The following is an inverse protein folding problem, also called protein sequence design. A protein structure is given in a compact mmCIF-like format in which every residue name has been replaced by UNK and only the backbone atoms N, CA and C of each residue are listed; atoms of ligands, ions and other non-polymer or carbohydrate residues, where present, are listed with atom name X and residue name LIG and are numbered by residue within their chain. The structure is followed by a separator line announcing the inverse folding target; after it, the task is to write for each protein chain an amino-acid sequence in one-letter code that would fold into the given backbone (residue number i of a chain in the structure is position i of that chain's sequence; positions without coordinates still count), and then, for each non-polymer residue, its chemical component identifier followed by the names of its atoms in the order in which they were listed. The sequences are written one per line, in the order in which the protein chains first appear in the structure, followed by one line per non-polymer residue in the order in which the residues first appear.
data_IF_638401613254
#
_entry.id   IF_638401613254
#
_cell.length_a   1.000
_cell.length_b   1.000
_cell.length_c   1.000
_cell.angle_alpha   90.00
_cell.angle_beta   90.00
_cell.angle_gamma   90.00
#
_symmetry.space_group_name_H-M   'P 1'
#
loop_
_entity.id
_entity.type
_entity.pdbx_description
1 polymer ?
#
# COMPACT_ATOMS: atom_id res chain seq x y z
N UNK A 1 -31.93 8.13 -1.74
CA UNK A 1 -32.70 7.81 -0.60
C UNK A 1 -31.76 8.52 0.57
N UNK A 2 -32.28 8.64 1.68
CA UNK A 2 -31.47 8.47 2.90
C UNK A 2 -30.93 7.36 3.55
N UNK A 3 -29.57 7.24 3.60
CA UNK A 3 -28.83 5.81 3.90
C UNK A 3 -29.55 5.38 5.76
N UNK A 4 -30.18 4.44 6.05
CA UNK A 4 -30.75 3.99 7.32
C UNK A 4 -29.45 3.31 7.90
N UNK A 5 -29.61 3.61 9.45
CA UNK A 5 -28.89 3.48 10.84
C UNK A 5 -28.49 1.96 11.21
N UNK A 6 -27.65 1.31 11.72
CA UNK A 6 -27.74 -0.45 11.83
C UNK A 6 -28.67 -0.57 12.73
N UNK A 7 -29.05 0.35 13.67
CA UNK A 7 -30.13 -0.53 14.65
C UNK A 7 -31.15 -0.44 14.08
N UNK A 8 -31.55 -0.14 12.90
CA UNK A 8 -32.95 -0.49 12.37
C UNK A 8 -33.00 -1.83 11.27
N UNK A 9 -32.02 -2.33 11.04
CA UNK A 9 -31.43 -3.30 10.66
C UNK A 9 -31.04 -5.12 11.49
N UNK A 10 -30.98 -4.27 12.53
CA UNK A 10 -31.28 -5.38 13.83
C UNK A 10 -32.63 -6.05 14.09
N UNK A 11 -33.91 -4.92 13.86
CA UNK A 11 -34.90 -5.31 14.12
C UNK A 11 -35.53 -6.28 13.16
N UNK A 12 -35.16 -6.02 11.72
CA UNK A 12 -35.59 -7.03 10.63
C UNK A 12 -35.23 -8.05 10.05
N UNK A 13 -33.91 -8.64 11.33
CA UNK A 13 -33.71 -9.59 11.44
C UNK A 13 -34.25 -10.83 13.11
N UNK A 14 -34.24 -9.82 13.69
CA UNK A 14 -34.96 -10.03 14.72
C UNK A 14 -36.73 -10.32 14.91
N UNK A 15 -37.04 -9.87 13.96
CA UNK A 15 -38.84 -10.03 13.57
C UNK A 15 -38.71 -11.09 12.69
N UNK A 16 -37.90 -11.87 12.30
CA UNK A 16 -37.90 -12.65 10.85
C UNK A 16 -38.72 -11.69 9.89
N UNK A 17 -38.66 -11.01 9.45
CA UNK A 17 -38.95 -10.21 8.12
C UNK A 17 -38.17 -10.09 7.19
N UNK A 18 -38.13 -10.61 5.80
CA UNK A 18 -37.28 -11.15 5.09
C UNK A 18 -37.59 -9.51 4.06
N UNK A 19 -36.42 -8.52 3.90
CA UNK A 19 -36.28 -7.12 3.07
C UNK A 19 -36.40 -7.60 2.15
N UNK A 20 -37.13 -6.51 1.48
CA UNK A 20 -37.41 -6.26 -0.45
C UNK A 20 -35.85 -6.27 -0.86
N UNK A 21 -36.01 -6.40 -2.20
CA UNK A 21 -34.47 -6.54 -2.88
C UNK A 21 -33.95 -4.67 -2.87
N UNK A 22 -34.34 -4.03 -2.46
CA UNK A 22 -33.79 -2.57 -2.91
C UNK A 22 -33.39 -2.38 -1.18
N UNK A 23 -34.33 -2.65 0.08
CA UNK A 23 -33.27 -2.88 0.97
C UNK A 23 -32.65 -3.93 1.39
N UNK A 24 -32.31 -4.69 0.55
CA UNK A 24 -31.19 -5.56 0.41
C UNK A 24 -30.20 -4.94 -0.27
N UNK A 25 -30.13 -4.24 -1.15
CA UNK A 25 -29.24 -3.63 -1.89
C UNK A 25 -28.52 -2.39 -1.20
N UNK A 26 -29.76 -1.70 -0.73
CA UNK A 26 -28.80 -0.50 0.85
C UNK A 26 -28.19 -1.41 1.77
N UNK A 27 -28.18 -2.61 1.99
CA UNK A 27 -27.93 -3.10 3.08
C UNK A 27 -26.16 -3.37 2.68
N UNK A 28 -26.37 -4.32 1.44
CA UNK A 28 -24.96 -4.50 0.94
C UNK A 28 -23.76 -2.99 0.67
N UNK A 29 -24.26 -1.97 0.31
CA UNK A 29 -23.93 -0.52 0.27
C UNK A 29 -22.68 -0.46 1.58
N UNK A 30 -24.16 -0.27 2.79
CA UNK A 30 -23.76 -0.21 3.56
C UNK A 30 -22.72 -1.28 4.12
N UNK A 31 -22.49 -1.99 4.26
CA UNK A 31 -21.38 -3.10 4.59
C UNK A 31 -20.09 -2.97 3.61
N UNK A 32 -20.32 -2.72 2.90
CA UNK A 32 -18.94 -2.92 1.26
C UNK A 32 -18.04 -1.84 1.73
N UNK A 33 -18.20 -0.80 2.58
CA UNK A 33 -16.77 0.76 2.35
C UNK A 33 -16.05 0.22 3.27
N UNK A 34 -15.77 -0.68 3.25
CA UNK A 34 -13.89 -1.00 4.32
C UNK A 34 -13.16 0.12 4.27
N UNK A 35 -13.34 1.06 3.49
CA UNK A 35 -12.67 2.57 2.90
C UNK A 35 -13.91 3.20 4.27
N UNK A 36 -14.79 2.87 5.15
CA UNK A 36 -15.34 3.73 5.49
C UNK A 36 -14.29 4.80 6.43
N UNK A 37 -14.30 6.45 6.46
CA UNK A 37 -13.76 6.90 7.40
C UNK A 37 -14.26 6.70 8.56
N UNK A 38 -15.20 6.30 9.12
CA UNK A 38 -16.04 6.04 10.27
C UNK A 38 -15.40 5.03 10.90
N UNK A 39 -14.68 4.16 10.19
CA UNK A 39 -13.86 2.57 10.95
C UNK A 39 -12.38 2.67 10.80
N UNK A 40 -12.17 3.73 9.98
CA UNK A 40 -10.29 3.41 9.96
C UNK A 40 -9.85 5.54 9.84
N UNK A 41 -9.99 5.40 11.08
CA UNK A 41 -9.40 7.07 11.08
C UNK A 41 -7.89 7.17 10.76
N UNK A 42 -7.69 8.62 10.09
CA UNK A 42 -6.73 8.56 9.67
C UNK A 42 -5.52 8.87 11.08
N UNK A 43 -6.26 9.23 12.43
CA UNK A 43 -5.39 9.15 13.85
C UNK A 43 -5.55 7.73 14.71
N UNK A 44 -5.80 6.78 13.76
CA UNK A 44 -5.44 5.72 14.37
C UNK A 44 -4.09 4.91 14.22
N UNK A 45 -3.62 4.76 15.21
CA UNK A 45 -1.80 4.09 15.11
C UNK A 45 -2.17 2.42 15.19
N UNK A 46 -1.68 1.84 14.07
CA UNK A 46 -1.46 0.48 13.92
C UNK A 46 -3.05 0.44 13.03
N UNK A 47 -3.40 1.15 12.63
CA UNK A 47 -3.92 1.09 11.87
C UNK A 47 -3.62 0.76 9.98
N UNK A 48 -4.19 -0.20 9.32
CA UNK A 48 -3.67 -0.80 8.09
C UNK A 48 -5.08 -0.12 7.05
N UNK A 49 -4.15 0.18 5.63
CA UNK A 49 -4.85 0.54 4.73
C UNK A 49 -4.27 -0.58 3.54
N UNK A 50 -5.28 -1.84 2.43
CA UNK A 50 -4.69 -2.38 1.39
C UNK A 50 -4.61 -2.13 0.53
N UNK A 51 -3.62 -2.05 -0.96
CA UNK A 51 -4.06 -2.02 -1.78
C UNK A 51 -3.48 -0.06 -2.26
N UNK A 52 -3.15 0.16 -1.49
CA UNK A 52 -2.75 1.74 -1.76
C UNK A 52 -1.75 2.15 -3.06
N UNK A 53 -1.21 1.26 -3.51
CA UNK A 53 -0.96 1.23 -5.05
C UNK A 53 -1.25 -0.39 -5.54
N UNK A 54 -1.64 -0.47 -6.99
CA UNK A 54 -1.85 -1.68 -7.65
C UNK A 54 -0.71 -1.50 -8.78
N UNK A 55 -0.66 -2.52 -9.15
CA UNK A 55 0.53 -2.76 -10.05
C UNK A 55 0.14 -4.11 -11.60
N UNK A 56 -0.05 -3.82 -12.18
CA UNK A 56 -0.26 -4.89 -13.16
C UNK A 56 0.67 -4.56 -14.41
N UNK A 57 1.72 -5.14 -15.20
CA UNK A 57 2.24 -4.77 -16.25
C UNK A 57 2.15 -6.16 -17.78
N UNK A 58 1.71 -5.13 -18.51
CA UNK A 58 1.73 -6.26 -20.10
C UNK A 58 2.97 -6.52 -20.38
N UNK A 59 4.25 -5.62 -19.88
CA UNK A 59 4.86 -5.85 -21.24
C UNK A 59 5.48 -7.01 -21.58
N UNK A 60 5.25 -6.87 -22.89
CA UNK A 60 5.54 -8.37 -23.19
C UNK A 60 7.04 -8.40 -23.54
N UNK A 61 8.15 -7.41 -23.39
CA UNK A 61 9.23 -8.02 -23.63
C UNK A 61 9.85 -8.51 -22.23
N UNK A 62 10.21 -9.94 -22.56
CA UNK A 62 10.87 -10.91 -21.78
C UNK A 62 11.74 -11.06 -21.21
N UNK A 63 12.87 -9.79 -21.70
CA UNK A 63 13.88 -9.34 -20.84
C UNK A 63 14.07 -8.33 -20.10
N UNK A 64 12.90 -7.40 -20.33
CA UNK A 64 12.50 -6.34 -19.48
C UNK A 64 12.99 -6.44 -17.52
N UNK A 65 14.10 -5.71 -17.23
CA UNK A 65 15.33 -5.90 -16.20
C UNK A 65 14.26 -4.83 -15.43
N UNK A 66 13.77 -4.14 -14.94
CA UNK A 66 13.40 -2.95 -14.67
C UNK A 66 13.18 -3.16 -12.99
N UNK A 67 13.97 -2.23 -12.63
CA UNK A 67 13.41 -1.89 -10.65
C UNK A 67 12.06 -1.00 -10.90
N UNK A 68 11.10 -1.58 -9.49
CA UNK A 68 10.68 -1.19 -9.30
C UNK A 68 10.80 0.21 -8.41
N UNK A 69 10.60 1.15 -8.37
CA UNK A 69 10.94 2.47 -7.57
C UNK A 69 9.60 2.99 -7.33
N UNK A 70 9.57 3.11 -5.94
CA UNK A 70 8.05 3.71 -5.19
C UNK A 70 8.66 4.94 -3.94
N UNK A 71 8.43 6.24 -5.20
CA UNK A 71 8.38 7.69 -4.15
C UNK A 71 7.28 7.73 -2.95
N UNK A 72 7.94 7.33 -2.15
CA UNK A 72 6.79 8.46 -0.82
C UNK A 72 6.60 9.87 -0.75
N UNK A 73 5.48 10.06 -0.10
CA UNK A 73 5.34 11.49 -0.06
C UNK A 73 6.17 12.22 0.73
N UNK A 74 6.96 11.44 1.86
CA UNK A 74 8.01 12.05 2.84
C UNK A 74 9.17 12.77 1.92
N UNK A 75 9.55 13.58 2.54
CA UNK A 75 10.69 14.53 2.32
C UNK A 75 12.04 14.61 3.44
N UNK A 76 12.89 13.83 3.10
CA UNK A 76 13.79 14.04 4.19
C UNK A 76 14.58 15.18 4.73
N UNK A 77 14.50 16.18 4.30
CA UNK A 77 14.80 17.54 4.69
C UNK A 77 13.64 18.43 4.94
N UNK A 78 12.63 18.10 4.75
CA UNK A 78 11.52 18.90 5.62
C UNK A 78 10.49 18.00 6.58
N UNK A 79 10.87 17.19 6.52
CA UNK A 79 9.71 15.43 7.21
C UNK A 79 10.41 14.95 8.51
N UNK A 80 9.19 14.64 9.19
CA UNK A 80 9.71 13.42 10.51
C UNK A 80 8.57 12.72 10.73
N UNK A 81 8.49 11.96 9.80
CA UNK A 81 7.49 11.02 9.94
C UNK A 81 7.88 9.20 9.23
N UNK A 82 7.46 8.69 10.71
CA UNK A 82 7.81 7.09 10.24
C UNK A 82 6.75 6.42 9.13
N UNK A 83 7.02 5.33 8.51
CA UNK A 83 6.02 4.14 8.08
C UNK A 83 6.64 2.89 7.64
N UNK A 84 5.57 2.47 7.46
CA UNK A 84 5.69 0.89 7.04
C UNK A 84 4.92 0.58 5.55
N UNK A 85 5.80 0.14 4.98
CA UNK A 85 4.86 -0.57 3.40
C UNK A 85 5.07 -1.80 3.27
N UNK A 86 4.16 -2.46 2.68
CA UNK A 86 4.21 -3.95 2.57
C UNK A 86 3.97 -4.52 1.05
N UNK A 87 4.62 -4.44 0.18
CA UNK A 87 4.51 -5.06 -1.22
C UNK A 87 4.27 -6.79 -1.14
N UNK A 88 3.25 -7.15 -1.91
CA UNK A 88 2.43 -8.23 -1.96
C UNK A 88 2.11 -8.72 -3.45
N UNK A 89 2.75 -10.07 -4.33
CA UNK A 89 2.59 -10.13 -5.23
C UNK A 89 2.91 -11.68 -5.86
N UNK A 90 3.17 -11.36 -7.27
CA UNK A 90 3.62 -12.61 -7.90
C UNK A 90 4.67 -12.17 -9.00
N UNK A 91 5.84 -12.72 -8.88
CA UNK A 91 6.97 -12.10 -10.58
C UNK A 91 6.59 -13.28 -10.59
N UNK A 92 5.62 -13.63 -12.24
CA UNK A 92 5.20 -14.18 -13.08
C UNK A 92 6.92 -15.43 -13.92
N UNK A 93 7.62 -14.72 -14.60
CA UNK A 93 8.71 -14.95 -15.10
C UNK A 93 10.13 -15.44 -14.44
N UNK A 94 10.06 -14.98 -13.31
CA UNK A 94 11.15 -15.44 -11.93
C UNK A 94 10.01 -16.50 -11.35
N UNK A 95 8.59 -17.11 -11.33
CA UNK A 95 8.03 -18.10 -10.32
C UNK A 95 8.40 -17.80 -9.20
N UNK A 96 8.25 -16.59 -8.66
CA UNK A 96 8.88 -16.45 -7.40
C UNK A 96 7.64 -15.29 -6.68
N UNK A 97 7.42 -15.29 -5.28
CA UNK A 97 6.90 -14.63 -4.56
C UNK A 97 7.21 -13.31 -3.83
N UNK A 98 6.28 -12.10 -4.49
CA UNK A 98 6.98 -11.00 -4.11
C UNK A 98 5.92 -10.47 -2.36
N UNK A 99 7.23 -10.33 -1.25
CA UNK A 99 6.48 -10.08 -0.27
C UNK A 99 8.22 -9.39 0.58
N UNK A 100 7.51 -7.95 0.24
CA UNK A 100 8.48 -7.23 1.00
C UNK A 100 8.31 -5.91 1.80
N UNK A 101 8.55 -5.75 3.01
CA UNK A 101 8.92 -5.14 4.07
C UNK A 101 9.55 -3.86 4.26
N UNK A 102 8.76 -2.71 3.91
CA UNK A 102 9.83 -1.37 4.14
C UNK A 102 9.47 -0.71 5.45
N UNK A 103 10.18 -0.51 6.83
CA UNK A 103 10.32 0.71 7.83
C UNK A 103 11.12 1.10 7.29
N UNK A 104 10.74 2.44 8.17
CA UNK A 104 11.42 3.72 8.14
C UNK A 104 11.25 4.81 9.20
N UNK A 105 12.19 5.62 9.50
CA UNK A 105 12.02 7.21 9.92
C UNK A 105 12.22 7.95 9.21
N UNK A 106 11.93 8.88 8.33
CA UNK A 106 12.31 10.32 7.62
C UNK A 106 12.93 11.39 8.47
N UNK A 107 13.64 11.75 8.68
CA UNK A 107 14.52 12.53 9.84
C UNK A 107 14.94 13.87 9.48
N UNK A 108 13.91 14.78 8.99
CA UNK A 108 14.59 16.43 8.96
C UNK A 108 16.02 16.69 9.43
N UNK A 109 15.88 16.77 11.02
CA UNK A 109 17.85 17.21 11.44
C UNK A 109 18.52 16.81 11.03
N UNK A 110 18.57 15.31 10.33
CA UNK A 110 20.52 15.26 9.95
C UNK A 110 19.78 14.68 8.03
N UNK A 111 18.67 15.43 7.67
CA UNK A 111 18.01 15.37 6.33
C UNK A 111 18.22 13.91 5.31
N UNK A 112 18.17 12.57 6.07
CA UNK A 112 17.82 11.17 6.05
C UNK A 112 16.87 10.49 6.46
N UNK A 113 17.43 8.84 6.15
CA UNK A 113 16.83 7.96 6.61
C UNK A 113 17.72 7.22 7.85
N UNK A 114 16.61 7.29 8.81
CA UNK A 114 16.85 6.01 9.85
C UNK A 114 16.40 5.03 10.08
N UNK A 115 16.21 3.83 11.20
CA UNK A 115 15.71 3.08 11.45
C UNK A 115 14.94 2.05 10.35
N UNK A 116 15.85 2.46 8.66
CA UNK A 116 15.29 1.85 7.69
C UNK A 116 15.58 0.36 7.36
N UNK A 117 14.83 -0.46 8.03
CA UNK A 117 14.85 -2.12 7.68
C UNK A 117 14.14 -2.12 6.57
N UNK A 118 14.69 -2.77 5.68
CA UNK A 118 14.09 -3.68 4.79
C UNK A 118 14.62 -5.05 4.46
N UNK A 119 13.01 -5.89 4.20
CA UNK A 119 13.36 -7.53 4.40
C UNK A 119 12.60 -8.25 3.14
N UNK A 120 12.90 -8.84 3.15
CA UNK A 120 12.28 -9.97 1.08
C UNK A 120 11.92 -10.97 2.11
N UNK A 121 10.48 -11.72 2.54
CA UNK A 121 10.67 -12.56 3.20
C UNK A 121 9.96 -14.17 2.41
N UNK A 122 9.93 -13.71 1.12
CA UNK A 122 9.80 -15.49 0.71
C UNK A 122 10.44 -15.65 -0.35
N UNK A 123 11.46 -14.97 -0.91
CA UNK A 123 12.23 -14.71 -2.27
C UNK A 123 13.73 -14.58 -1.77
N UNK A 124 14.85 -15.83 -2.72
CA UNK A 124 16.28 -15.56 -2.55
C UNK A 124 16.67 -14.91 -3.68
N UNK A 125 15.82 -14.38 -4.55
CA UNK A 125 15.95 -13.42 -5.79
C UNK A 125 15.33 -12.08 -5.66
N UNK A 126 14.46 -11.53 -5.37
CA UNK A 126 14.49 -10.51 -4.97
C UNK A 126 14.81 -9.85 -4.31
N UNK A 127 15.64 -8.49 -4.60
CA UNK A 127 16.26 -8.15 -3.89
C UNK A 127 15.76 -6.22 -3.56
N UNK A 128 15.65 -5.98 -2.14
CA UNK A 128 14.76 -4.79 -1.96
C UNK A 128 15.83 -3.26 -1.46
N UNK A 129 15.28 -2.32 -1.47
CA UNK A 129 16.05 -1.31 -0.37
C UNK A 129 15.42 -0.19 -0.15
N UNK A 130 15.85 0.77 -0.28
CA UNK A 130 15.50 2.46 0.12
C UNK A 130 16.56 3.10 0.54
N UNK A 131 16.02 4.29 -0.41
CA UNK A 131 17.06 5.72 -0.25
C UNK A 131 16.70 6.80 -0.22
N UNK A 132 17.09 8.29 -0.13
CA UNK A 132 16.72 9.14 -0.10
C UNK A 132 17.41 9.76 -1.71
N UNK A 133 16.21 9.64 -2.40
CA UNK A 133 16.19 10.42 -3.91
C UNK A 133 16.85 11.82 -3.72
N UNK A 134 17.49 12.41 -5.04
CA UNK A 134 17.65 13.92 -5.38
C UNK A 134 16.84 14.36 -5.41
N UNK A 135 16.15 14.30 -5.44
CA UNK A 135 14.82 15.25 -5.10
C UNK A 135 14.51 15.23 -3.79
N UNK A 136 15.06 14.80 -3.13
CA UNK A 136 14.87 14.80 -1.26
C UNK A 136 13.73 14.04 -0.68
N UNK A 137 13.01 13.22 -1.75
CA UNK A 137 12.04 12.08 -1.32
C UNK A 137 12.37 10.91 -0.99
N UNK A 138 11.57 9.98 -0.20
CA UNK A 138 12.13 8.62 0.17
C UNK A 138 11.83 7.66 -0.76
N UNK A 139 12.72 6.95 -1.43
CA UNK A 139 12.11 6.26 -2.54
C UNK A 139 12.44 4.61 -1.34
N UNK A 140 11.42 3.62 -1.61
CA UNK A 140 11.38 2.41 -1.76
C UNK A 140 11.96 2.06 -2.83
N UNK A 141 12.28 0.68 -2.84
CA UNK A 141 12.25 -0.26 -4.11
C UNK A 141 12.95 -1.65 -3.97
N UNK A 142 11.95 -2.31 -5.17
CA UNK A 142 12.17 -4.09 -5.06
C UNK A 142 12.46 -3.89 -6.48
N UNK A 143 13.96 -4.82 -7.02
CA UNK A 143 13.98 -5.93 -8.28
C UNK A 143 13.83 -7.16 -8.12
N UNK A 144 12.37 -7.60 -8.90
CA UNK A 144 11.90 -8.97 -9.48
C UNK A 144 13.04 -9.34 -10.10
N UNK A 145 13.40 -10.48 -10.55
CA UNK A 145 14.17 -11.42 -11.67
C UNK A 145 13.90 -11.00 -12.86
N UNK A 146 12.53 -10.20 -12.94
CA UNK A 146 12.16 -9.31 -14.46
C UNK A 146 10.75 -9.14 -14.08
N UNK A 147 10.48 -7.98 -14.81
CA UNK A 147 8.95 -7.65 -15.28
C UNK A 147 8.24 -7.94 -16.30
N UNK A 148 8.53 -9.25 -16.73
CA UNK A 148 7.17 -9.71 -17.62
C UNK A 148 6.54 -10.30 -16.91
N UNK A 149 4.79 -9.73 -17.11
CA UNK A 149 3.55 -9.93 -16.16
C UNK A 149 3.96 -9.82 -14.67
N UNK A 150 4.55 -8.87 -14.18
CA UNK A 150 4.50 -8.34 -12.68
C UNK A 150 3.38 -8.05 -12.37
N UNK A 151 2.79 -8.65 -11.57
CA UNK A 151 1.88 -8.10 -10.52
C UNK A 151 2.28 -8.14 -9.29
N UNK A 152 1.65 -6.97 -8.64
CA UNK A 152 1.67 -7.03 -6.97
C UNK A 152 0.76 -5.57 -6.60
N UNK A 153 0.23 -5.73 -5.48
CA UNK A 153 -0.03 -4.30 -4.08
C UNK A 153 1.09 -3.90 -2.86
N UNK A 154 0.63 -2.33 -3.10
CA UNK A 154 1.13 -1.85 -1.81
C UNK A 154 0.46 -1.57 -0.22
N UNK A 155 0.49 -2.03 0.46
CA UNK A 155 -0.15 -2.13 1.63
C UNK A 155 0.93 -0.73 2.56
N UNK A 156 -0.10 0.03 3.58
CA UNK A 156 0.43 0.90 4.02
C UNK A 156 -0.35 0.62 5.92
N UNK A 157 0.83 0.70 6.66
CA UNK A 157 0.66 0.79 7.89
C UNK A 157 0.31 1.88 9.05
N UNK A 158 0.21 2.24 9.37
CA UNK A 158 0.19 3.59 10.61
C UNK A 158 0.97 3.69 11.39
N UNK A 159 2.02 3.75 11.64
CA UNK A 159 3.23 3.64 12.67
C UNK A 159 3.79 5.00 13.29
N UNK A 160 3.86 5.01 14.38
CA UNK A 160 4.74 6.24 15.05
C UNK A 160 3.46 8.03 15.03
N UNK A 161 4.47 8.56 14.72
CA UNK A 161 3.81 9.88 14.14
C UNK A 161 4.02 9.97 13.02
N UNK A 162 3.62 8.83 12.07
CA UNK A 162 3.54 8.73 10.46
C UNK A 162 2.15 8.83 10.11
N UNK A 163 1.74 9.32 8.62
CA UNK A 163 0.41 8.68 8.37
C UNK A 163 -0.22 7.45 7.77
N UNK A 164 -1.17 7.62 7.38
CA UNK A 164 -1.91 5.98 7.01
C UNK A 164 -2.05 6.65 5.48
N UNK A 165 -1.40 6.26 4.83
CA UNK A 165 -1.07 6.42 3.27
C UNK A 165 -2.61 6.31 2.51
N UNK A 166 -2.80 6.34 1.52
CA UNK A 166 -3.68 6.11 0.72
C UNK A 166 -3.57 6.63 -0.88
N UNK A 167 -4.43 5.46 -1.71
CA UNK A 167 -4.61 5.39 -2.81
C UNK A 167 -3.92 7.29 -3.78
N UNK A 168 -2.90 7.19 -4.58
CA UNK A 168 -2.39 8.66 -4.78
C UNK A 168 -1.53 9.47 -4.22
N UNK A 169 -0.99 9.07 -2.88
CA UNK A 169 0.09 9.65 -2.10
C UNK A 169 1.41 9.24 -2.35
N UNK A 170 1.30 7.73 -3.04
CA UNK A 170 2.67 7.17 -3.56
C UNK A 170 2.72 6.72 -4.97
N UNK A 171 3.74 7.20 -5.56
CA UNK A 171 3.79 7.19 -7.05
C UNK A 171 4.81 5.95 -7.38
N UNK A 172 4.70 4.94 -8.43
CA UNK A 172 5.46 3.90 -8.87
C UNK A 172 5.84 4.53 -9.91
N UNK A 173 7.43 4.28 -10.21
CA UNK A 173 8.19 4.57 -11.30
C UNK A 173 9.04 3.44 -11.99
N UNK A 174 9.08 2.80 -13.19
CA UNK A 174 9.76 1.39 -13.22
C UNK A 174 11.36 2.52 -13.75
N UNK A 175 12.08 1.62 -13.81
CA UNK A 175 14.15 2.24 -13.98
C UNK A 175 14.27 1.24 -13.98
N UNK A 176 15.85 1.57 -15.13
CA UNK A 176 16.85 0.57 -15.28
C UNK A 176 17.98 1.32 -14.05
N UNK A 177 17.90 2.37 -13.79
CA UNK A 177 18.61 2.94 -12.49
C UNK A 177 18.46 2.42 -11.12
N UNK A 178 19.75 2.47 -10.42
CA UNK A 178 19.50 1.90 -9.17
C UNK A 178 19.34 2.46 -8.32
N UNK A 179 18.83 3.90 -8.31
CA UNK A 179 18.80 4.88 -7.60
C UNK A 179 17.85 6.20 -7.87
N UNK A 180 17.23 7.10 -8.29
CA UNK A 180 16.63 8.12 -9.18
C UNK A 180 16.73 9.62 -8.01
#
# INVERSE_FOLDING_TARGET
MPKRIIAELKEFFMAGKRPTEKQFEDVLDSYVHVDNPEFVKPEDVASTREGILKFFTTDLDPNANKICHIKLPYKANTDRSMYHLKAMGYDYSGSDIIDVIWVGYCYEPIGNLIYDKTHVNASTTITAGQYVGTDSHIYLWFKPSNTYFLSFKLDSMRVGNGTLLKENDVQLILSNELQL
#
